data_IF_330755659008
#
_entry.id   IF_330755659008
#
_cell.length_a   1.000
_cell.length_b   1.000
_cell.length_c   1.000
_cell.angle_alpha   90.00
_cell.angle_beta   90.00
_cell.angle_gamma   90.00
#
_symmetry.space_group_name_H-M   'P 1'
#
loop_
_entity.id
_entity.type
_entity.pdbx_description
1 polymer ?
#
# COMPACT_ATOMS: atom_id res chain seq x y z
N UNK A 1 -6.34 -4.38 -16.44
CA UNK A 1 -4.44 -4.52 -15.93
C UNK A 1 -4.86 -3.53 -14.59
N UNK A 2 -5.37 -2.66 -14.09
CA UNK A 2 -5.53 -1.77 -12.74
C UNK A 2 -5.84 -3.05 -11.03
N UNK A 3 -5.90 -4.63 -11.60
CA UNK A 3 -5.59 -5.17 -10.40
C UNK A 3 -4.11 -5.43 -10.40
N UNK A 4 -3.80 -5.91 -10.96
CA UNK A 4 -2.08 -6.27 -11.19
C UNK A 4 -1.36 -5.09 -10.23
N UNK A 5 -1.97 -4.29 -11.39
CA UNK A 5 -0.83 -2.80 -11.12
C UNK A 5 -0.68 -2.67 -9.29
N UNK A 6 -2.31 -2.62 -9.19
CA UNK A 6 -2.40 -2.23 -7.54
C UNK A 6 -1.49 -3.62 -6.56
N UNK A 7 -1.27 -4.70 -6.77
CA UNK A 7 -0.67 -5.76 -6.29
C UNK A 7 1.24 -5.74 -6.23
N UNK A 8 1.44 -5.08 -7.44
CA UNK A 8 2.73 -4.57 -7.93
C UNK A 8 3.23 -3.26 -7.64
N UNK A 9 2.11 -1.93 -7.08
CA UNK A 9 2.10 -0.93 -6.43
C UNK A 9 2.55 -1.29 -4.86
N UNK A 10 1.78 -2.08 -4.68
CA UNK A 10 1.95 -2.52 -2.73
C UNK A 10 3.63 -3.03 -2.71
N UNK A 11 3.93 -3.86 -4.09
CA UNK A 11 5.70 -4.52 -3.65
C UNK A 11 6.27 -3.24 -3.33
N UNK A 12 6.17 -2.59 -4.77
CA UNK A 12 7.63 -1.31 -4.65
C UNK A 12 7.39 -0.52 -3.61
N UNK A 13 5.83 0.13 -2.81
CA UNK A 13 5.74 0.87 -2.13
C UNK A 13 6.51 0.24 -0.59
N UNK A 14 6.01 -1.16 -0.49
CA UNK A 14 7.05 -1.68 0.66
C UNK A 14 8.09 -1.93 0.74
N UNK A 15 9.07 -2.36 -0.54
CA UNK A 15 10.17 -2.00 -0.54
C UNK A 15 10.42 -0.80 -0.59
N UNK A 16 10.35 0.23 -0.57
CA UNK A 16 10.59 1.84 -0.25
C UNK A 16 10.28 1.97 1.00
N UNK A 17 9.51 1.30 1.93
CA UNK A 17 9.42 1.63 3.12
C UNK A 17 10.49 0.78 3.74
N UNK A 18 10.71 -0.39 3.79
CA UNK A 18 12.00 -1.48 3.81
C UNK A 18 13.48 -0.61 4.29
N UNK A 19 13.53 0.04 2.56
CA UNK A 19 14.77 1.11 2.24
C UNK A 19 14.61 2.30 3.50
N UNK A 20 13.70 2.27 3.96
CA UNK A 20 14.04 3.94 4.40
C UNK A 20 13.52 3.46 6.19
N UNK A 21 14.01 2.18 6.70
CA UNK A 21 14.38 1.66 7.78
C UNK A 21 13.19 1.36 8.17
N UNK A 22 11.45 0.94 7.74
CA UNK A 22 10.96 0.73 8.48
C UNK A 22 10.85 -0.80 8.51
N UNK A 23 10.53 -1.52 9.65
CA UNK A 23 10.40 -3.16 10.05
C UNK A 23 9.01 -3.70 9.03
N UNK A 24 9.32 -4.64 8.40
CA UNK A 24 8.43 -5.57 8.05
C UNK A 24 7.28 -5.79 8.52
N UNK A 25 7.49 -6.59 9.73
CA UNK A 25 6.35 -6.58 10.75
C UNK A 25 4.91 -5.46 10.64
N UNK A 26 5.47 -3.85 10.49
CA UNK A 26 4.57 -2.99 10.34
C UNK A 26 4.19 -2.74 9.21
N UNK A 27 4.67 -2.95 8.09
CA UNK A 27 4.53 -2.85 6.58
C UNK A 27 3.32 -4.47 6.51
N UNK A 28 3.92 -5.17 6.84
CA UNK A 28 3.06 -6.33 6.71
C UNK A 28 1.44 -6.06 7.61
N UNK A 29 1.32 -6.01 8.35
CA UNK A 29 0.16 -5.12 9.54
C UNK A 29 -0.66 -4.32 9.21
N UNK A 30 -0.03 -3.84 7.65
CA UNK A 30 -1.17 -2.76 6.91
C UNK A 30 -2.63 -4.07 6.16
N UNK A 31 -3.46 -4.59 6.80
CA UNK A 31 -4.22 -5.31 6.64
C UNK A 31 -5.36 -4.94 6.07
N UNK A 32 -5.70 -3.59 6.56
CA UNK A 32 -7.12 -2.91 5.54
C UNK A 32 -6.62 -2.44 4.25
N UNK A 33 -5.72 -2.40 4.05
CA UNK A 33 -5.44 -1.73 2.61
C UNK A 33 -4.99 -3.19 1.62
N UNK A 34 -4.58 -4.03 2.35
CA UNK A 34 -4.32 -5.37 1.61
C UNK A 34 -5.71 -5.97 1.27
N UNK A 35 -6.62 -5.80 2.54
CA UNK A 35 -7.43 -6.33 2.35
C UNK A 35 -8.46 -6.07 1.06
N UNK A 36 -8.05 -4.67 1.15
CA UNK A 36 -9.13 -3.80 -0.04
C UNK A 36 -8.24 -4.09 -1.77
N UNK A 37 -7.13 -4.39 -1.59
CA UNK A 37 -6.21 -5.06 -3.11
C UNK A 37 -6.73 -6.51 -2.81
N UNK A 38 -6.97 -7.70 -2.13
CA UNK A 38 -7.38 -8.77 -2.19
C UNK A 38 -9.03 -8.89 -2.74
N UNK A 39 -10.08 -7.90 -2.40
CA UNK A 39 -11.06 -7.86 -2.31
C UNK A 39 -11.37 -6.87 -3.82
N UNK A 40 -10.30 -6.38 -4.29
CA UNK A 40 -10.59 -5.47 -6.03
C UNK A 40 -11.06 -5.90 -7.00
N UNK A 41 -11.42 -7.40 -6.93
CA UNK A 41 -11.28 -8.48 -8.17
C UNK A 41 -13.08 -7.85 -8.33
N UNK A 42 -13.81 -7.84 -7.05
CA UNK A 42 -15.37 -7.53 -6.83
C UNK A 42 -15.61 -6.17 -6.92
N UNK A 43 -14.72 -5.45 -7.19
CA UNK A 43 -15.46 -3.68 -7.87
C UNK A 43 -15.70 -4.03 -9.33
N UNK A 44 -17.19 -3.38 -9.44
CA UNK A 44 -17.71 -3.75 -10.86
C UNK A 44 -16.71 -2.73 -11.97
N UNK A 45 -16.71 -2.66 -12.44
CA UNK A 45 -16.11 -2.29 -14.10
C UNK A 45 -16.53 -0.79 -14.27
N UNK A 46 -17.89 -0.65 -13.70
CA UNK A 46 -18.51 1.04 -13.84
C UNK A 46 -17.78 1.43 -12.68
N UNK A 47 -17.13 1.26 -12.06
CA UNK A 47 -16.47 1.46 -10.64
C UNK A 47 -15.13 1.37 -10.43
N UNK A 48 -14.20 1.28 -11.35
CA UNK A 48 -12.85 0.86 -12.05
C UNK A 48 -11.87 1.99 -11.14
N UNK A 49 -12.48 3.00 -11.05
CA UNK A 49 -11.66 4.07 -10.39
C UNK A 49 -11.59 4.29 -9.18
N UNK A 50 -12.27 3.62 -8.43
CA UNK A 50 -11.74 3.32 -7.13
C UNK A 50 -10.48 2.11 -6.66
N UNK A 51 -10.06 1.59 -7.78
CA UNK A 51 -8.95 1.06 -8.28
C UNK A 51 -7.96 2.25 -7.47
N UNK A 52 -7.83 3.47 -8.50
CA UNK A 52 -6.78 4.29 -8.30
C UNK A 52 -6.92 4.84 -7.33
N UNK A 53 -8.17 4.83 -6.32
CA UNK A 53 -8.51 5.61 -5.14
C UNK A 53 -7.86 4.52 -3.70
N UNK A 54 -7.82 2.94 -4.41
CA UNK A 54 -6.43 2.42 -3.28
C UNK A 54 -5.34 2.64 -3.38
N UNK A 55 -4.77 2.72 -4.63
CA UNK A 55 -3.29 3.14 -4.88
C UNK A 55 -2.92 4.60 -4.35
N UNK A 56 -3.67 5.84 -4.49
CA UNK A 56 -3.88 6.53 -3.39
C UNK A 56 -3.45 6.48 -2.18
N UNK A 57 -4.19 6.03 -1.49
CA UNK A 57 -4.67 5.45 -0.32
C UNK A 57 -3.18 4.43 0.03
N UNK A 58 -2.79 4.14 -0.33
CA UNK A 58 -1.70 2.50 -0.30
C UNK A 58 -0.25 3.12 -0.37
N UNK A 59 -0.42 4.52 -0.94
CA UNK A 59 0.84 5.67 -1.17
C UNK A 59 1.15 6.26 0.02
N UNK A 60 -0.03 6.76 0.28
CA UNK A 60 -0.31 7.76 1.46
C UNK A 60 0.02 7.15 3.03
N UNK A 61 -0.31 5.74 3.15
CA UNK A 61 -0.30 4.95 4.57
C UNK A 61 1.78 4.50 4.52
N UNK A 62 1.59 4.38 3.20
CA UNK A 62 3.35 4.12 3.67
C UNK A 62 4.10 5.29 3.18
N UNK A 63 4.04 6.35 3.11
CA UNK A 63 4.14 7.49 3.24
C UNK A 63 3.92 7.92 4.94
N UNK A 64 3.56 7.77 5.33
CA UNK A 64 3.02 7.85 6.89
C UNK A 64 3.91 6.91 7.78
N UNK A 65 4.33 5.89 7.23
CA UNK A 65 5.01 4.64 7.77
C UNK A 65 6.28 4.66 7.91
N UNK A 66 6.97 5.46 6.76
CA UNK A 66 7.82 6.07 6.51
C UNK A 66 8.47 7.27 7.40
N UNK A 67 7.61 8.10 7.51
CA UNK A 67 7.62 9.29 8.19
C UNK A 67 7.57 9.05 10.15
N UNK A 68 6.95 8.14 9.88
CA UNK A 68 6.93 7.64 11.83
C UNK A 68 8.25 6.68 11.98
N UNK A 69 8.45 5.87 10.89
CA UNK A 69 9.65 4.89 11.10
C UNK A 69 11.00 5.69 11.40
N UNK A 70 11.27 6.54 10.65
CA UNK A 70 12.88 7.72 10.03
C UNK A 70 12.85 8.38 11.67
N UNK A 71 12.22 8.59 12.72
CA UNK A 71 12.24 10.12 13.51
C UNK A 71 12.46 8.91 15.02
N UNK A 72 12.21 7.67 14.55
CA UNK A 72 13.29 6.84 15.85
C UNK A 72 14.79 6.41 16.26
N UNK A 73 14.87 6.35 14.83
CA UNK A 73 16.74 6.14 14.73
C UNK A 73 17.42 7.25 14.32
N UNK A 74 17.05 8.69 14.83
CA UNK A 74 17.93 10.04 15.09
C UNK A 74 18.60 10.80 16.14
#
# INVERSE_FOLDING_TARGET
YKMLKLILLFKNEAERALQAGVYLNKILGLDEVRDKIARSKYIPEDQINRMDDIALELKAIIDTLINEGGVLDA
#
